data_IF_988308230644
#
_entry.id   IF_988308230644
#
_cell.length_a   1.000
_cell.length_b   1.000
_cell.length_c   1.000
_cell.angle_alpha   90.00
_cell.angle_beta   90.00
_cell.angle_gamma   90.00
#
_symmetry.space_group_name_H-M   'P 1'
#
loop_
_entity.id
_entity.type
_entity.pdbx_description
1 polymer ?
#
# COMPACT_ATOMS: atom_id res chain seq x y z
N UNK A 1 0.33 -1.76 -28.87
CA UNK A 1 0.01 -2.95 -27.75
C UNK A 1 0.14 -1.52 -26.65
N UNK A 2 -0.71 -1.61 -25.60
CA UNK A 2 -0.67 -1.28 -24.31
C UNK A 2 0.51 -1.51 -23.56
N UNK A 3 1.52 -0.54 -22.90
CA UNK A 3 2.12 -0.35 -22.31
C UNK A 3 1.44 -1.38 -21.05
N UNK A 4 1.85 -2.65 -20.50
CA UNK A 4 1.77 -3.03 -19.35
C UNK A 4 2.48 -2.11 -18.30
N UNK A 5 1.34 -1.13 -17.49
CA UNK A 5 2.34 -0.79 -16.05
C UNK A 5 2.46 -1.44 -14.87
N UNK A 6 3.65 -1.92 -14.92
CA UNK A 6 4.16 -2.68 -14.25
C UNK A 6 3.61 -1.99 -12.61
N UNK A 7 3.13 -2.55 -11.44
CA UNK A 7 2.61 -1.85 -10.22
C UNK A 7 3.95 -2.21 -9.26
N UNK A 8 4.71 -1.18 -8.97
CA UNK A 8 6.20 -1.36 -7.94
C UNK A 8 5.93 -1.02 -6.16
N UNK A 9 6.39 -2.19 -5.72
CA UNK A 9 5.85 -1.62 -4.23
C UNK A 9 7.52 -1.04 -3.74
N UNK A 10 6.96 0.12 -3.84
CA UNK A 10 8.12 1.32 -3.44
C UNK A 10 8.59 1.42 -1.50
N UNK A 11 7.91 1.40 -1.06
CA UNK A 11 7.58 1.17 0.14
C UNK A 11 6.68 0.58 1.47
N UNK A 12 7.25 0.14 2.67
CA UNK A 12 5.91 -0.34 3.63
C UNK A 12 6.25 0.52 4.97
N UNK A 13 5.22 1.02 5.71
CA UNK A 13 4.98 1.53 6.52
C UNK A 13 4.83 0.88 7.18
N UNK A 14 4.89 0.69 8.92
CA UNK A 14 4.34 -0.30 9.97
C UNK A 14 3.67 1.34 10.69
N UNK A 15 1.88 0.86 10.86
CA UNK A 15 1.53 1.75 11.64
C UNK A 15 1.42 0.47 13.36
N UNK A 16 1.72 1.38 14.63
CA UNK A 16 1.25 1.09 15.75
C UNK A 16 -0.10 1.27 16.19
N UNK A 17 -1.16 2.15 15.74
CA UNK A 17 -1.78 2.31 16.17
C UNK A 17 -3.29 1.68 15.16
N UNK A 18 -4.69 2.02 15.10
CA UNK A 18 -5.33 2.05 13.96
C UNK A 18 -5.33 2.45 12.79
N UNK A 19 -4.78 3.88 12.67
CA UNK A 19 -4.96 5.15 11.80
C UNK A 19 -3.60 4.89 11.45
N UNK A 20 -3.20 5.73 10.20
CA UNK A 20 -1.87 5.65 9.26
C UNK A 20 -2.24 6.87 8.19
N UNK A 21 -1.25 8.28 8.82
CA UNK A 21 -1.28 9.22 7.64
C UNK A 21 -0.70 9.08 6.20
N UNK A 22 -0.93 9.23 5.32
CA UNK A 22 -0.40 9.13 4.53
C UNK A 22 -0.30 10.34 2.97
N UNK A 23 0.63 10.85 2.79
CA UNK A 23 0.47 11.55 1.49
C UNK A 23 0.51 11.24 0.51
N UNK A 24 -0.56 10.80 -0.24
CA UNK A 24 -1.06 10.53 -1.88
C UNK A 24 0.01 11.15 -3.08
N UNK A 25 0.54 12.55 -2.81
CA UNK A 25 1.08 13.29 -3.49
C UNK A 25 2.44 12.72 -3.66
N UNK A 26 3.00 11.96 -2.83
CA UNK A 26 4.41 11.34 -2.40
C UNK A 26 4.47 9.99 -3.73
N UNK A 27 3.46 9.40 -4.29
CA UNK A 27 3.09 8.56 -4.48
C UNK A 27 3.06 8.67 -6.24
N UNK A 28 4.10 8.24 -6.95
CA UNK A 28 4.35 8.51 -8.55
C UNK A 28 3.13 7.57 -9.31
N UNK A 29 2.90 7.65 -10.33
CA UNK A 29 2.23 6.60 -11.06
C UNK A 29 2.85 5.09 -11.35
N UNK A 30 2.31 4.22 -11.06
CA UNK A 30 2.78 2.78 -11.42
C UNK A 30 3.55 2.19 -9.73
N UNK A 31 3.51 3.91 -8.53
CA UNK A 31 4.27 3.28 -7.38
C UNK A 31 3.08 2.77 -6.49
N UNK A 32 3.48 2.12 -5.60
CA UNK A 32 2.76 1.25 -4.25
C UNK A 32 3.54 1.67 -3.22
N UNK A 33 2.69 2.23 -2.08
CA UNK A 33 3.20 1.71 -0.47
C UNK A 33 1.94 0.77 0.03
N UNK A 34 2.68 -0.38 1.33
CA UNK A 34 1.92 -0.96 1.89
C UNK A 34 2.09 0.12 3.52
N UNK A 35 0.96 -0.34 4.34
CA UNK A 35 0.59 0.41 5.45
C UNK A 35 0.12 -1.51 6.35
N UNK A 36 1.07 -1.61 7.00
CA UNK A 36 0.83 -2.70 8.15
C UNK A 36 0.57 -2.34 9.48
N UNK A 37 -0.69 -2.10 9.83
CA UNK A 37 -1.23 -2.48 10.73
C UNK A 37 -0.92 -3.37 12.26
N UNK A 38 -0.13 -3.22 12.97
CA UNK A 38 0.43 -4.36 13.71
C UNK A 38 -0.37 -4.89 14.88
N UNK A 39 -1.35 -3.95 15.48
CA UNK A 39 -2.23 -4.27 16.53
C UNK A 39 -3.46 -5.19 15.83
N UNK A 40 -4.32 -4.44 14.73
CA UNK A 40 -4.96 -5.38 13.70
C UNK A 40 -4.61 -6.53 12.84
N UNK A 41 -3.74 -6.63 12.49
CA UNK A 41 -2.70 -7.34 11.66
C UNK A 41 -3.25 -7.85 10.21
N UNK A 42 -3.87 -6.26 9.95
CA UNK A 42 -4.05 -6.09 8.69
C UNK A 42 -3.08 -5.18 7.67
N UNK A 43 -3.05 -5.59 6.55
CA UNK A 43 -1.81 -4.87 5.56
C UNK A 43 -2.40 -3.72 4.69
N UNK A 44 -2.48 -2.51 4.06
CA UNK A 44 -3.12 -1.70 3.48
C UNK A 44 -2.36 -1.49 2.29
N UNK A 45 -2.62 -1.99 0.94
CA UNK A 45 -1.85 -1.87 0.21
C UNK A 45 -2.67 -0.24 -0.86
N UNK A 46 -2.06 0.67 -1.21
CA UNK A 46 -2.12 2.15 -1.67
C UNK A 46 -1.47 2.34 -3.62
N UNK A 47 -1.67 1.65 -4.19
CA UNK A 47 -0.90 1.81 -5.32
C UNK A 47 -1.73 3.44 -6.62
N UNK A 48 -0.77 3.97 -6.54
CA UNK A 48 -1.11 4.88 -7.85
C UNK A 48 -1.04 4.43 -9.76
N UNK A 49 -2.22 4.32 -9.68
CA UNK A 49 -2.49 3.66 -11.14
C UNK A 49 -2.44 4.20 -12.70
N UNK A 50 -3.38 5.30 -12.46
CA UNK A 50 -2.88 6.79 -13.23
C UNK A 50 -2.98 7.90 -12.56
N UNK A 51 -3.16 8.97 -13.07
CA UNK A 51 -3.47 10.14 -12.91
C UNK A 51 -4.43 10.68 -11.67
N UNK A 52 -4.37 10.94 -10.20
CA UNK A 52 -5.33 11.39 -9.70
C UNK A 52 -6.26 9.27 -9.30
N UNK A 53 -5.92 8.65 -9.65
CA UNK A 53 -6.61 7.41 -9.61
C UNK A 53 -5.44 6.01 -8.72
N UNK A 54 -6.21 5.79 -7.71
CA UNK A 54 -5.62 5.31 -6.95
C UNK A 54 -6.24 3.67 -6.88
N UNK A 55 -5.19 2.57 -6.94
CA UNK A 55 -6.31 1.07 -6.24
C UNK A 55 -5.85 1.00 -4.46
N UNK A 56 -6.88 0.67 -4.24
CA UNK A 56 -6.66 0.19 -2.88
C UNK A 56 -6.88 -1.24 -2.30
N UNK A 57 -6.29 -1.66 -1.49
CA UNK A 57 -6.53 -3.08 -0.85
C UNK A 57 -5.92 -3.32 0.74
N UNK A 58 -7.38 -3.58 1.38
CA UNK A 58 -6.60 -4.29 2.50
C UNK A 58 -6.76 -5.81 3.05
N UNK A 59 -6.03 -6.52 3.58
CA UNK A 59 -5.73 -7.70 3.60
C UNK A 59 -5.70 -8.10 4.95
N UNK A 60 -5.90 -9.35 5.17
CA UNK A 60 -5.27 -9.73 6.61
C UNK A 60 -4.11 -9.88 6.21
N UNK A 61 -3.06 -10.00 7.30
CA UNK A 61 -1.85 -10.57 7.31
C UNK A 61 -2.08 -11.99 8.00
N UNK A 62 -1.26 -12.96 7.60
CA UNK A 62 -1.80 -14.32 8.07
C UNK A 62 -0.60 -14.38 9.11
N UNK A 63 -1.23 -15.58 9.92
CA UNK A 63 -0.77 -15.35 11.58
C UNK A 63 0.49 -15.79 11.50
N UNK A 64 1.21 -16.67 10.68
CA UNK A 64 2.91 -16.83 10.56
C UNK A 64 3.55 -16.09 9.83
N UNK A 65 3.35 -15.09 9.43
CA UNK A 65 3.97 -13.89 9.17
C UNK A 65 4.74 -12.92 9.94
N UNK A 66 6.04 -13.08 10.47
CA UNK A 66 6.86 -11.62 11.09
C UNK A 66 6.60 -10.54 10.46
N UNK A 67 6.23 -9.37 11.37
CA UNK A 67 5.53 -8.44 11.64
C UNK A 67 6.60 -7.27 11.40
#
# INVERSE_FOLDING_TARGET
MPAQMTLQLVESLKALGSEAHYNLAKLREGECVSILFQGSRVAVLLCRVEMNTFLIAAKPIPPHMKL
#
